data_IF_325494329791
#
_entry.id   IF_325494329791
#
_cell.length_a   1.000
_cell.length_b   1.000
_cell.length_c   1.000
_cell.angle_alpha   90.00
_cell.angle_beta   90.00
_cell.angle_gamma   90.00
#
_symmetry.space_group_name_H-M   'P 1'
#
loop_
_entity.id
_entity.type
_entity.pdbx_description
1 polymer ?
#
# COMPACT_ATOMS: atom_id res chain seq x y z
N UNK A 1 -19.86 23.08 10.69
CA UNK A 1 -19.82 22.49 9.44
C UNK A 1 -19.30 21.72 9.77
N UNK A 2 -19.42 20.32 9.93
CA UNK A 2 -18.79 18.93 9.82
C UNK A 2 -18.27 18.78 8.70
N UNK A 3 -16.70 18.61 8.34
CA UNK A 3 -16.14 17.79 7.52
C UNK A 3 -16.27 16.48 7.76
N UNK A 4 -16.98 16.41 6.74
CA UNK A 4 -17.39 14.17 6.18
C UNK A 4 -16.33 14.01 5.68
N UNK A 5 -14.83 14.28 5.79
CA UNK A 5 -13.60 13.76 5.53
C UNK A 5 -13.64 12.67 6.48
N UNK A 6 -13.23 10.96 5.85
CA UNK A 6 -13.04 9.96 6.81
C UNK A 6 -12.96 8.87 5.98
N UNK A 7 -12.26 8.29 6.54
CA UNK A 7 -11.04 6.81 5.98
C UNK A 7 -11.61 5.59 6.83
N UNK A 8 -12.10 4.24 6.53
CA UNK A 8 -12.29 3.25 6.81
C UNK A 8 -11.29 1.98 7.00
N UNK A 9 -10.85 1.38 8.14
CA UNK A 9 -9.90 0.73 8.36
C UNK A 9 -10.25 -0.95 8.47
N UNK A 10 -10.51 -1.79 8.16
CA UNK A 10 -10.41 -3.39 8.45
C UNK A 10 -9.61 -3.63 9.21
N UNK A 11 -9.38 -4.53 10.56
CA UNK A 11 -8.66 -5.03 11.34
C UNK A 11 -8.62 -6.56 10.36
N UNK A 12 -9.10 -6.82 9.55
CA UNK A 12 -8.81 -7.84 8.70
C UNK A 12 -7.50 -7.63 7.91
N UNK A 13 -6.60 -8.14 7.72
CA UNK A 13 -5.35 -7.54 6.88
C UNK A 13 -4.65 -6.21 6.93
N UNK A 14 -5.01 -5.49 8.21
CA UNK A 14 -5.09 -4.02 8.60
C UNK A 14 -5.41 -3.01 7.09
N UNK A 15 -6.41 -3.03 6.52
CA UNK A 15 -6.18 -2.64 5.30
C UNK A 15 -7.17 -1.36 5.38
N UNK A 16 -6.82 -0.24 4.74
CA UNK A 16 -7.54 0.89 4.40
C UNK A 16 -8.44 0.18 3.34
N UNK A 17 -9.66 0.76 3.39
CA UNK A 17 -10.55 0.20 2.07
C UNK A 17 -11.45 1.36 1.80
N UNK A 18 -10.96 2.65 2.51
CA UNK A 18 -12.04 3.69 2.38
C UNK A 18 -11.38 5.12 2.31
N UNK A 19 -11.17 5.74 1.60
CA UNK A 19 -10.77 6.96 2.05
C UNK A 19 -11.66 8.44 1.24
N UNK A 20 -12.25 9.53 1.90
CA UNK A 20 -13.08 10.18 1.55
C UNK A 20 -12.69 11.16 1.55
N UNK A 21 -12.96 12.30 0.38
CA UNK A 21 -12.29 13.73 0.66
C UNK A 21 -13.27 14.69 1.21
N UNK A 22 -13.59 15.97 1.06
CA UNK A 22 -13.90 17.34 1.42
C UNK A 22 -15.63 17.22 0.90
N UNK A 23 -15.28 16.81 -0.65
CA UNK A 23 -15.91 16.71 -1.32
C UNK A 23 -17.33 15.46 -1.35
N UNK A 24 -16.62 14.36 -0.86
CA UNK A 24 -17.75 13.33 -0.09
C UNK A 24 -16.84 12.26 -1.48
N UNK A 25 -16.05 12.57 -2.29
CA UNK A 25 -15.03 11.73 -3.45
C UNK A 25 -14.60 10.39 -2.88
N UNK A 26 -15.06 9.61 -3.19
CA UNK A 26 -14.07 8.21 -2.98
C UNK A 26 -12.73 8.56 -3.85
N UNK A 27 -11.64 8.20 -3.11
CA UNK A 27 -10.50 8.34 -3.25
C UNK A 27 -9.47 6.92 -3.43
N UNK A 28 -9.65 6.35 -3.14
CA UNK A 28 -9.71 4.25 -3.19
C UNK A 28 -10.43 3.49 -3.97
N UNK A 29 -9.72 2.86 -4.49
CA UNK A 29 -10.21 2.20 -5.53
C UNK A 29 -10.72 0.81 -4.87
N UNK A 30 -11.99 -0.31 -4.71
CA UNK A 30 -12.50 -1.18 -4.47
C UNK A 30 -13.38 -1.96 -5.57
N UNK A 31 -12.71 -3.30 -5.75
CA UNK A 31 -13.31 -4.02 -6.63
C UNK A 31 -14.99 -4.67 -6.20
N UNK A 32 -15.83 -4.36 -7.16
CA UNK A 32 -17.06 -4.71 -7.19
C UNK A 32 -16.96 -6.27 -6.80
N UNK A 33 -16.31 -6.87 -7.49
CA UNK A 33 -16.15 -8.70 -7.47
C UNK A 33 -15.22 -8.88 -5.72
N UNK A 34 -14.82 -7.87 -4.90
CA UNK A 34 -14.03 -8.17 -3.92
C UNK A 34 -14.67 -9.43 -2.83
N UNK A 35 -14.11 -10.41 -2.24
CA UNK A 35 -14.75 -11.33 -1.46
C UNK A 35 -14.20 -10.63 0.12
N UNK A 36 -15.23 -10.35 0.62
CA UNK A 36 -15.51 -9.51 2.12
C UNK A 36 -14.83 -10.87 3.33
N UNK A 37 -14.40 -11.62 3.01
CA UNK A 37 -14.32 -13.24 3.66
C UNK A 37 -13.07 -13.81 3.59
N UNK A 38 -12.49 -13.87 5.08
CA UNK A 38 -11.24 -15.00 5.24
C UNK A 38 -11.18 -16.02 4.86
N UNK A 39 -10.14 -16.39 4.19
CA UNK A 39 -8.58 -15.81 4.76
C UNK A 39 -8.68 -15.30 3.22
N UNK A 40 -9.23 -15.19 2.54
CA UNK A 40 -8.69 -14.67 0.76
C UNK A 40 -8.23 -13.42 1.49
N UNK A 41 -7.73 -12.38 0.55
CA UNK A 41 -6.78 -10.92 0.56
C UNK A 41 -8.23 -10.02 -0.42
N UNK A 42 -8.63 -8.73 0.14
CA UNK A 42 -9.33 -8.12 -0.15
C UNK A 42 -8.92 -7.60 -1.43
N UNK A 43 -9.56 -7.22 -2.71
CA UNK A 43 -9.29 -6.84 -3.63
C UNK A 43 -9.65 -5.06 -3.91
N UNK A 44 -8.86 -4.34 -3.52
CA UNK A 44 -8.98 -2.69 -3.53
C UNK A 44 -7.75 -2.24 -2.06
N UNK A 45 -8.94 -0.85 -2.19
CA UNK A 45 -7.68 -0.16 -0.71
C UNK A 45 -6.35 0.00 -0.76
N UNK A 46 -5.75 -0.23 0.54
CA UNK A 46 -4.51 -0.05 0.71
C UNK A 46 -3.58 -1.59 1.45
N UNK A 47 -3.84 -2.95 0.67
CA UNK A 47 -3.56 -4.58 1.12
C UNK A 47 -2.05 -3.97 1.49
N UNK A 48 -1.37 -4.71 2.77
CA UNK A 48 -0.23 -4.81 3.52
C UNK A 48 0.26 -5.97 2.57
N UNK A 49 1.26 -6.25 2.21
CA UNK A 49 2.56 -7.09 1.65
C UNK A 49 3.60 -7.24 3.18
N UNK A 50 3.65 -8.44 3.44
CA UNK A 50 4.39 -8.83 4.65
C UNK A 50 4.47 -10.22 4.76
N UNK A 51 5.75 -10.72 4.79
CA UNK A 51 6.85 -10.43 5.02
C UNK A 51 7.84 -10.36 3.21
N UNK A 52 6.54 -10.34 2.27
CA UNK A 52 6.92 -10.88 0.55
C UNK A 52 6.24 -10.12 -0.12
N UNK A 53 6.99 -9.20 -0.95
CA UNK A 53 6.38 -8.35 -2.15
C UNK A 53 6.22 -9.62 -3.34
N UNK A 54 4.96 -9.52 -3.94
CA UNK A 54 5.10 -10.63 -5.04
C UNK A 54 5.60 -12.30 -4.93
N UNK A 55 6.08 -12.62 -5.62
CA UNK A 55 6.65 -13.94 -5.04
C UNK A 55 8.77 -14.28 -5.34
N UNK A 56 9.03 -12.99 -4.67
CA UNK A 56 10.54 -13.00 -4.20
C UNK A 56 10.73 -13.86 -3.38
N UNK A 57 10.10 -14.65 -2.78
CA UNK A 57 10.62 -15.92 -1.73
C UNK A 57 9.47 -16.84 -1.79
N UNK A 58 9.84 -18.00 -0.99
CA UNK A 58 8.77 -19.42 -0.88
C UNK A 58 7.67 -19.11 0.24
N UNK A 59 7.36 -17.56 0.24
CA UNK A 59 5.79 -17.65 0.50
C UNK A 59 5.07 -17.52 -0.30
N UNK A 60 3.48 -18.03 0.05
CA UNK A 60 2.66 -16.81 -0.73
C UNK A 60 3.06 -15.56 -1.49
N UNK A 61 2.41 -15.54 -2.45
CA UNK A 61 2.60 -14.07 -3.13
C UNK A 61 1.97 -12.93 -2.54
N UNK A 62 2.78 -11.85 -2.40
CA UNK A 62 2.54 -10.99 -1.56
C UNK A 62 2.56 -10.66 0.50
N UNK A 63 3.32 -12.44 0.77
CA UNK A 63 3.23 -12.59 2.06
C UNK A 63 1.73 -13.11 2.47
N UNK A 64 1.49 -13.17 4.13
CA UNK A 64 0.41 -13.54 5.08
C UNK A 64 -0.32 -11.76 5.58
N UNK A 65 0.46 -10.98 5.66
CA UNK A 65 -0.02 -10.26 6.56
C UNK A 65 -1.43 -9.64 6.10
N UNK A 66 -2.02 -9.42 4.83
CA UNK A 66 -3.18 -8.91 4.51
C UNK A 66 -4.42 -10.02 4.43
N UNK A 67 -3.81 -11.52 5.10
CA UNK A 67 -5.04 -12.24 5.11
C UNK A 67 -4.63 -13.05 6.91
N UNK A 68 -4.39 -11.97 8.08
CA UNK A 68 -4.69 -12.20 9.40
C UNK A 68 -4.73 -11.50 9.70
N UNK A 69 -5.95 -11.52 11.00
CA UNK A 69 -6.66 -10.36 11.90
C UNK A 69 -5.58 -9.67 12.87
N UNK A 70 -5.76 -8.20 12.31
CA UNK A 70 -4.60 -7.43 13.15
C UNK A 70 -5.48 -7.16 14.79
N UNK A 71 -5.33 -6.18 15.74
CA UNK A 71 -5.67 -5.35 16.70
C UNK A 71 -5.11 -4.22 16.67
N UNK A 72 -6.63 -3.70 17.37
CA UNK A 72 -6.02 -2.23 17.41
C UNK A 72 -4.77 -1.90 18.40
N UNK A 73 -4.00 -1.10 18.37
CA UNK A 73 -2.41 -0.93 19.30
C UNK A 73 -3.07 -0.04 20.35
N UNK A 74 -3.12 -0.77 21.37
CA UNK A 74 -3.11 0.53 22.97
C UNK A 74 -2.19 1.46 23.01
N UNK A 75 -1.11 0.40 23.02
CA UNK A 75 0.71 1.56 23.34
C UNK A 75 1.33 1.80 22.09
N UNK A 76 0.50 2.25 21.22
CA UNK A 76 1.62 2.52 19.73
C UNK A 76 2.66 3.53 19.77
N UNK A 77 3.90 3.22 20.84
CA UNK A 77 4.68 4.34 21.40
C UNK A 77 5.98 3.49 20.52
N UNK A 78 6.90 4.22 19.78
CA UNK A 78 7.82 5.56 19.98
C UNK A 78 6.57 6.67 19.31
N UNK A 79 5.79 6.32 18.34
CA UNK A 79 5.61 7.44 18.36
C UNK A 79 4.69 8.75 18.46
N UNK A 80 4.76 10.31 18.80
CA UNK A 80 4.32 10.67 19.04
C UNK A 80 2.77 11.14 19.00
N UNK A 81 1.73 11.13 19.78
CA UNK A 81 0.50 10.81 19.59
C UNK A 81 -0.19 11.95 18.41
N UNK A 82 -0.93 11.42 17.31
CA UNK A 82 -1.64 12.35 16.48
C UNK A 82 -2.42 13.55 16.65
N UNK A 83 -2.00 14.34 17.33
CA UNK A 83 -2.21 15.96 18.01
C UNK A 83 -3.59 16.39 17.02
N UNK A 84 -4.71 16.24 17.75
CA UNK A 84 -5.66 16.44 17.08
C UNK A 84 -6.37 16.25 15.33
N UNK A 85 -5.54 14.99 15.22
CA UNK A 85 -6.18 14.35 14.09
C UNK A 85 -6.55 12.60 13.76
N UNK A 86 -7.82 12.22 13.42
CA UNK A 86 -8.55 11.22 13.24
C UNK A 86 -7.33 10.34 12.76
N UNK A 87 -6.83 8.63 13.68
CA UNK A 87 -6.43 8.33 13.83
C UNK A 87 -6.40 6.99 14.04
N UNK A 88 -5.92 5.94 13.78
CA UNK A 88 -6.06 4.29 14.30
C UNK A 88 -4.45 3.68 14.51
N UNK A 89 -4.16 2.64 15.11
CA UNK A 89 -2.97 2.81 15.68
C UNK A 89 -3.24 0.64 15.42
N UNK A 90 -2.67 0.00 14.64
CA UNK A 90 -3.05 -1.92 13.97
C UNK A 90 -1.66 -2.16 14.64
N UNK A 91 -1.74 -3.64 14.84
CA UNK A 91 -0.91 -4.25 15.32
C UNK A 91 -1.12 -6.11 14.71
N UNK A 92 -0.04 -6.38 13.88
CA UNK A 92 0.29 -7.87 13.98
C UNK A 92 1.17 -8.80 14.52
N UNK A 93 1.04 -9.45 15.14
CA UNK A 93 2.06 -10.25 15.43
C UNK A 93 2.34 -11.33 15.22
N UNK A 94 3.43 -12.25 14.99
CA UNK A 94 3.36 -13.41 15.10
C UNK A 94 2.76 -14.54 15.55
N UNK A 95 1.92 -15.38 15.33
CA UNK A 95 1.33 -16.59 15.58
C UNK A 95 2.09 -17.83 15.62
N UNK A 96 1.88 -18.91 16.40
CA UNK A 96 2.59 -20.50 16.35
C UNK A 96 1.99 -21.01 14.68
N UNK A 97 0.96 -20.57 14.16
CA UNK A 97 0.88 -20.58 12.77
C UNK A 97 1.59 -20.12 11.71
N UNK A 98 2.12 -19.26 11.89
CA UNK A 98 2.82 -17.72 11.16
C UNK A 98 4.07 -18.66 11.51
N UNK A 99 4.78 -19.09 12.38
CA UNK A 99 6.02 -19.56 12.72
C UNK A 99 6.05 -20.82 12.12
N UNK A 100 4.83 -21.59 11.56
CA UNK A 100 5.08 -22.82 10.85
C UNK A 100 5.04 -22.93 9.04
N UNK A 101 5.19 -21.18 9.19
CA UNK A 101 5.45 -21.00 7.36
C UNK A 101 6.48 -19.97 6.95
N UNK A 102 6.62 -19.04 8.24
CA UNK A 102 8.11 -18.15 8.20
C UNK A 102 8.31 -18.22 9.63
N UNK A 103 9.30 -18.69 10.06
CA UNK A 103 9.70 -19.22 11.80
C UNK A 103 10.35 -18.11 11.69
N UNK A 104 10.26 -16.95 12.07
CA UNK A 104 10.59 -15.59 12.67
C UNK A 104 9.24 -15.01 13.57
N UNK A 105 9.71 -14.79 14.53
CA UNK A 105 8.91 -13.80 15.16
C UNK A 105 8.84 -12.33 14.97
N UNK A 106 7.60 -11.53 15.02
CA UNK A 106 7.91 -10.23 14.77
C UNK A 106 6.79 -9.50 15.44
N UNK A 107 6.58 -8.53 15.25
CA UNK A 107 5.64 -6.93 15.63
C UNK A 107 5.48 -6.34 14.17
N UNK A 108 4.21 -6.65 13.68
CA UNK A 108 4.39 -5.89 12.45
C UNK A 108 3.04 -4.27 13.09
N UNK A 109 3.30 -3.00 13.26
CA UNK A 109 3.20 -2.11 13.55
C UNK A 109 2.43 -1.23 12.31
N UNK A 110 1.40 -0.87 11.86
CA UNK A 110 0.63 0.32 11.08
C UNK A 110 -0.13 0.99 11.53
N UNK A 111 0.40 3.00 11.82
CA UNK A 111 -0.56 4.16 12.04
C UNK A 111 -0.87 4.33 10.94
N UNK A 112 -2.34 4.75 10.50
CA UNK A 112 -3.12 5.20 9.52
C UNK A 112 -3.85 6.46 10.36
N UNK A 113 -3.17 7.33 9.88
CA UNK A 113 -3.78 9.27 10.36
C UNK A 113 -4.19 9.57 9.02
N UNK A 114 -5.47 10.66 9.30
CA UNK A 114 -6.48 11.18 8.57
C UNK A 114 -6.14 13.09 8.87
N UNK A 115 -5.41 13.57 7.66
CA UNK A 115 -4.96 15.04 8.27
C UNK A 115 -6.07 15.44 6.82
N UNK A 116 -6.59 17.23 6.76
CA UNK A 116 -6.44 17.89 5.69
C UNK A 116 -6.17 17.43 4.54
N UNK A 117 -6.94 16.30 4.08
CA UNK A 117 -6.17 16.32 2.17
C UNK A 117 -5.26 15.33 2.52
N UNK A 118 -4.75 14.48 3.35
CA UNK A 118 -3.84 13.52 3.46
C UNK A 118 -4.10 12.36 4.03
N UNK A 119 -3.86 11.12 3.85
CA UNK A 119 -3.68 10.21 4.37
C UNK A 119 -2.53 9.57 4.88
N UNK A 120 -2.20 9.63 5.52
CA UNK A 120 -1.00 9.35 6.20
C UNK A 120 -0.57 7.45 7.01
N UNK A 121 0.00 7.11 6.40
CA UNK A 121 0.47 5.58 6.62
C UNK A 121 2.06 5.53 7.01
N UNK A 122 2.14 4.97 8.37
CA UNK A 122 3.46 4.51 9.20
C UNK A 122 4.23 2.88 9.44
N UNK A 123 4.19 2.35 8.56
CA UNK A 123 4.36 1.47 8.68
C UNK A 123 5.55 1.00 9.59
N UNK A 124 5.73 -0.22 10.98
CA UNK A 124 6.72 -0.45 11.39
C UNK A 124 6.89 -1.58 11.56
N UNK A 125 8.12 -2.28 11.50
CA UNK A 125 8.26 -3.78 12.24
C UNK A 125 9.31 -3.77 12.74
N UNK A 126 8.94 -4.66 13.96
CA UNK A 126 9.73 -4.95 15.28
C UNK A 126 10.31 -6.37 14.82
N UNK A 127 11.67 -6.77 14.96
CA UNK A 127 12.18 -7.83 15.01
C UNK A 127 12.11 -8.44 16.46
N UNK A 128 11.21 -9.50 16.33
CA UNK A 128 10.65 -9.78 18.16
C UNK A 128 11.42 -11.23 18.24
N UNK A 129 12.71 -11.72 17.22
CA UNK A 129 13.06 -13.42 17.07
C UNK A 129 14.56 -13.33 18.08
N UNK A 130 15.11 -14.34 18.30
CA UNK A 130 16.50 -14.13 18.84
C UNK A 130 17.44 -13.79 17.77
N UNK A 131 17.36 -14.08 15.86
CA UNK A 131 18.00 -14.06 15.25
C UNK A 131 17.53 -12.50 14.12
N UNK A 132 18.90 -12.16 13.62
CA UNK A 132 18.17 -11.20 12.64
C UNK A 132 17.55 -11.79 11.41
N UNK A 133 16.07 -11.41 10.69
CA UNK A 133 15.89 -11.72 9.74
C UNK A 133 15.89 -10.75 8.31
N UNK A 134 15.37 -10.96 7.11
CA UNK A 134 15.56 -10.18 5.99
C UNK A 134 13.87 -10.38 5.71
N UNK A 135 13.18 -9.21 5.17
CA UNK A 135 11.79 -8.96 4.57
C UNK A 135 11.51 -8.15 3.65
N UNK A 136 10.65 -8.38 2.99
CA UNK A 136 10.31 -6.95 1.89
C UNK A 136 8.90 -6.56 2.29
N UNK A 137 8.87 -4.68 2.31
CA UNK A 137 7.44 -4.64 2.63
C UNK A 137 6.55 -3.80 1.95
N UNK A 138 5.06 -3.65 1.39
CA UNK A 138 4.86 -2.71 0.35
C UNK A 138 3.33 -2.23 1.01
N UNK A 139 2.77 -1.19 0.43
CA UNK A 139 1.69 -0.70 0.29
C UNK A 139 1.40 -0.77 -0.78
N UNK A 140 0.41 -1.43 -1.00
CA UNK A 140 -0.49 -1.50 -3.07
C UNK A 140 -1.59 -0.81 -2.52
N UNK A 141 -1.18 0.81 -2.59
CA UNK A 141 -2.36 1.52 -2.98
C UNK A 141 -3.59 1.52 -4.47
N UNK A 142 -4.47 1.52 -4.48
CA UNK A 142 -5.55 1.18 -5.12
C UNK A 142 -6.34 2.73 -5.50
N UNK A 143 -5.84 3.17 -6.09
CA UNK A 143 -6.46 5.20 -6.16
C UNK A 143 -7.72 4.61 -7.18
N UNK A 144 -8.53 5.13 -6.97
CA UNK A 144 -10.12 5.55 -7.64
C UNK A 144 -9.88 6.47 -8.35
N UNK A 145 -9.71 6.30 -9.95
CA UNK A 145 -9.46 7.59 -11.10
C UNK A 145 -10.49 7.49 -12.07
N UNK A 146 -10.98 8.85 -12.67
CA UNK A 146 -11.62 8.44 -14.12
C UNK A 146 -12.04 7.65 -14.90
N UNK A 147 -11.18 7.99 -15.89
CA UNK A 147 -10.84 6.65 -16.61
C UNK A 147 -9.27 6.41 -17.09
N UNK A 148 -9.01 4.89 -16.95
CA UNK A 148 -7.21 5.05 -16.95
C UNK A 148 -6.89 5.40 -18.28
N UNK A 149 -6.99 5.98 -19.44
CA UNK A 149 -6.66 6.69 -20.64
C UNK A 149 -6.09 8.04 -20.20
N UNK A 150 -7.18 9.24 -19.47
CA UNK A 150 -7.21 9.95 -18.75
C UNK A 150 -5.84 10.52 -17.82
N UNK A 151 -5.60 9.20 -17.05
CA UNK A 151 -4.39 8.90 -16.08
C UNK A 151 -2.85 9.04 -16.78
N UNK A 152 -1.97 9.92 -16.01
CA UNK A 152 -0.59 10.00 -16.30
C UNK A 152 0.19 9.78 -14.66
N UNK A 153 1.51 9.20 -14.75
CA UNK A 153 2.41 8.85 -13.41
C UNK A 153 3.22 9.95 -13.80
N UNK A 154 3.46 10.92 -13.16
CA UNK A 154 4.76 11.25 -13.03
C UNK A 154 5.85 11.32 -11.84
N UNK A 155 7.30 11.54 -12.13
CA UNK A 155 8.01 11.24 -10.84
C UNK A 155 8.78 9.78 -11.13
N UNK A 156 8.50 9.60 -12.67
CA UNK A 156 9.64 7.74 -12.76
C UNK A 156 9.93 7.72 -14.24
N UNK A 157 9.97 8.71 -14.82
CA UNK A 157 11.06 9.41 -16.01
C UNK A 157 12.17 8.62 -16.06
N UNK A 158 13.04 8.27 -16.76
CA UNK A 158 14.78 8.01 -16.76
C UNK A 158 14.90 6.93 -15.88
N UNK A 159 13.73 6.17 -15.04
CA UNK A 159 14.06 5.34 -13.49
C UNK A 159 14.41 3.98 -14.53
N UNK A 160 14.66 2.95 -14.02
CA UNK A 160 15.21 1.47 -14.50
C UNK A 160 13.78 1.35 -13.87
N UNK A 161 13.09 -0.15 -14.16
CA UNK A 161 12.16 -0.84 -13.72
C UNK A 161 12.16 -2.31 -14.18
N UNK A 162 11.55 -3.04 -13.40
CA UNK A 162 11.24 -4.53 -13.50
C UNK A 162 10.11 -4.79 -14.34
N UNK A 163 9.83 -5.46 -15.38
CA UNK A 163 8.46 -5.79 -16.07
C UNK A 163 8.27 -7.19 -15.55
N UNK A 164 7.03 -6.83 -14.89
CA UNK A 164 6.89 -8.47 -14.30
C UNK A 164 6.03 -9.51 -15.42
N UNK A 165 5.30 -8.75 -16.37
CA UNK A 165 4.77 -9.15 -17.48
C UNK A 165 6.08 -10.09 -18.82
N UNK A 166 7.18 -9.47 -18.12
CA UNK A 166 8.48 -9.82 -19.24
C UNK A 166 9.73 -10.80 -18.08
N UNK A 167 8.90 -11.42 -17.47
CA UNK A 167 9.89 -11.98 -16.54
C UNK A 167 10.79 -11.67 -15.51
N UNK A 168 10.22 -9.92 -15.14
CA UNK A 168 11.04 -9.58 -14.57
C UNK A 168 12.04 -8.48 -15.01
N UNK A 169 12.82 -8.57 -17.06
CA UNK A 169 13.51 -7.81 -17.37
C UNK A 169 13.23 -6.97 -17.11
N UNK A 170 15.08 -5.91 -17.30
CA UNK A 170 14.84 -4.82 -17.06
C UNK A 170 15.56 -3.77 -18.17
N UNK A 171 14.43 -2.63 -17.88
CA UNK A 171 14.19 -1.27 -19.24
C UNK A 171 14.35 -0.42 -18.09
N UNK A 172 14.39 0.72 -19.05
CA UNK A 172 14.54 2.08 -18.72
C UNK A 172 13.35 3.04 -19.36
N UNK A 173 13.13 3.46 -18.49
CA UNK A 173 11.62 4.34 -18.89
C UNK A 173 11.90 5.54 -19.28
N UNK A 174 11.85 5.58 -20.95
CA UNK A 174 11.73 7.10 -21.91
C UNK A 174 10.42 7.82 -21.98
N UNK A 175 9.64 7.33 -21.32
CA UNK A 175 8.77 8.76 -21.46
C UNK A 175 8.98 9.34 -20.42
N UNK A 176 8.33 10.52 -20.54
CA UNK A 176 8.44 11.92 -19.84
C UNK A 176 7.21 12.07 -18.58
N UNK A 177 6.13 10.98 -18.67
CA UNK A 177 5.05 10.09 -17.90
C UNK A 177 4.65 8.46 -18.47
N UNK A 178 4.36 8.46 -17.62
CA UNK A 178 3.64 6.82 -17.72
C UNK A 178 2.11 7.21 -17.89
N UNK A 179 1.38 6.30 -19.07
CA UNK A 179 0.48 5.97 -19.53
C UNK A 179 -0.20 4.79 -19.72
N UNK A 180 -1.14 4.44 -20.08
CA UNK A 180 -1.75 3.16 -19.45
C UNK A 180 -2.29 2.29 -20.69
N UNK A 181 -2.08 2.51 -21.69
CA UNK A 181 -2.31 1.87 -22.80
C UNK A 181 -3.01 0.35 -23.46
N UNK A 182 -1.83 -0.16 -22.51
CA UNK A 182 -1.81 -1.87 -22.37
C UNK A 182 -1.91 -1.90 -20.71
N UNK A 183 -1.68 -3.72 -20.91
CA UNK A 183 -1.47 -4.33 -19.53
C UNK A 183 -0.35 -3.97 -19.06
N UNK A 184 0.02 -3.58 -17.69
CA UNK A 184 1.17 -2.94 -17.08
C UNK A 184 1.81 -3.46 -15.87
N UNK A 185 2.37 -4.06 -15.49
CA UNK A 185 2.97 -4.66 -14.05
C UNK A 185 4.40 -4.50 -13.98
N UNK A 186 4.79 -3.43 -13.84
CA UNK A 186 6.60 -2.86 -13.16
C UNK A 186 6.70 -2.14 -12.11
N UNK A 187 7.88 -2.97 -11.77
CA UNK A 187 8.56 -1.63 -10.46
C UNK A 187 9.36 -1.34 -10.76
N UNK A 188 9.04 0.03 -10.50
CA UNK A 188 10.17 0.62 -10.76
C UNK A 188 11.01 1.26 -9.65
N UNK A 189 12.71 0.95 -9.76
CA UNK A 189 13.74 1.02 -8.67
C UNK A 189 14.42 2.20 -8.20
N UNK A 190 14.94 2.30 -6.88
CA UNK A 190 15.30 3.27 -6.68
C UNK A 190 14.13 4.94 -6.25
N UNK A 191 13.36 4.58 -7.06
CA UNK A 191 12.42 6.00 -7.52
C UNK A 191 12.45 7.19 -6.25
N UNK A 192 12.17 8.41 -6.91
CA UNK A 192 12.31 9.87 -5.95
C UNK A 192 11.07 9.68 -4.76
N UNK A 193 11.08 10.19 -3.73
CA UNK A 193 10.65 10.53 -2.37
C UNK A 193 8.95 10.74 -2.39
N UNK A 194 8.37 11.14 -4.21
CA UNK A 194 7.38 12.11 -4.33
C UNK A 194 6.89 11.65 -6.05
N UNK A 195 6.21 11.02 -5.97
CA UNK A 195 5.27 10.34 -7.23
C UNK A 195 3.92 11.17 -7.56
N UNK A 196 3.83 11.78 -9.06
CA UNK A 196 2.28 12.41 -8.84
C UNK A 196 1.38 11.47 -9.98
N UNK A 197 -0.15 11.06 -9.67
CA UNK A 197 -0.67 10.29 -10.61
C UNK A 197 -1.65 11.43 -10.90
N UNK A 198 -1.62 11.87 -11.97
CA UNK A 198 -2.68 13.09 -12.61
C UNK A 198 -3.93 12.21 -13.29
N UNK A 199 -5.13 13.01 -12.70
CA UNK A 199 -6.31 12.37 -12.78
C UNK A 199 -7.15 13.83 -14.02
N UNK A 200 -6.96 13.77 -15.50
CA UNK A 200 -7.32 14.51 -16.36
C UNK A 200 -9.00 15.44 -15.96
N UNK A 201 -9.66 14.27 -16.54
CA UNK A 201 -11.00 14.58 -16.46
C UNK A 201 -11.48 14.78 -14.82
N UNK A 202 -11.10 14.22 -13.77
CA UNK A 202 -11.70 14.44 -12.12
C UNK A 202 -10.76 15.98 -12.62
N UNK A 203 -9.93 16.41 -12.96
CA UNK A 203 -9.02 17.87 -12.86
C UNK A 203 -8.71 17.58 -11.10
N UNK A 204 -7.71 16.10 -11.00
CA UNK A 204 -7.36 16.07 -9.95
C UNK A 204 -5.77 15.86 -9.62
N UNK A 205 -5.16 15.51 -8.31
CA UNK A 205 -3.45 15.01 -8.70
C UNK A 205 -3.62 14.21 -7.70
N UNK A 206 -3.31 12.76 -7.04
CA UNK A 206 -2.76 12.43 -6.15
C UNK A 206 -1.30 12.46 -6.25
N UNK A 207 -0.72 12.74 -4.85
CA UNK A 207 0.90 12.93 -4.57
C UNK A 207 0.85 12.03 -3.99
N UNK A 208 1.84 11.03 -4.20
CA UNK A 208 2.26 9.75 -3.27
C UNK A 208 3.90 10.38 -2.74
N UNK A 209 3.76 10.35 -1.82
CA UNK A 209 5.05 10.71 -0.51
C UNK A 209 5.74 9.57 0.16
N UNK A 210 6.78 8.82 -0.35
CA UNK A 210 7.56 7.87 0.43
C UNK A 210 8.61 8.14 1.26
N UNK A 211 8.83 7.53 2.90
CA UNK A 211 10.55 7.70 3.33
C UNK A 211 10.33 6.38 3.55
N UNK A 212 12.02 5.94 3.72
CA UNK A 212 12.21 4.38 3.97
C UNK A 212 11.59 3.17 2.64
N UNK A 213 10.88 3.78 1.97
CA UNK A 213 10.80 2.78 1.03
C UNK A 213 11.62 2.77 -0.45
N UNK A 214 12.56 2.03 -1.01
CA UNK A 214 12.93 2.19 -1.76
C UNK A 214 12.36 2.82 -3.42
N UNK A 215 11.36 1.37 -3.72
CA UNK A 215 11.04 0.81 -4.91
C UNK A 215 9.88 1.58 -4.93
N UNK A 216 8.93 2.04 -6.37
CA UNK A 216 8.13 1.99 -6.55
C UNK A 216 6.99 1.01 -7.72
N UNK A 217 5.90 0.33 -7.48
CA UNK A 217 5.13 -0.13 -8.35
C UNK A 217 4.34 0.37 -9.58
N UNK A 218 4.06 0.48 -10.75
CA UNK A 218 2.47 0.78 -11.37
C UNK A 218 2.31 -0.13 -11.60
N UNK A 219 0.67 -0.53 -11.71
CA UNK A 219 0.09 -1.87 -11.85
C UNK A 219 -1.56 -0.94 -12.26
N UNK A 220 -2.11 -1.50 -13.45
CA UNK A 220 -3.18 -1.48 -14.09
C UNK A 220 -3.96 -2.83 -13.84
N UNK A 221 -5.13 -2.55 -13.23
CA UNK A 221 -6.14 -3.93 -12.34
C UNK A 221 -6.70 -4.02 -14.01
N UNK A 222 -7.37 -5.13 -14.66
CA UNK A 222 -8.20 -5.36 -15.51
C UNK A 222 -9.46 -5.93 -14.52
#
# INVERSE_FOLDING_TARGET
>A
MFSDVWFQVLLYGGQVVSWKNERKEELLFMSSKAIWKPPKAIRGGIPVCFPQFGNLGSLEQHGFARNRLWSVDNDPSPLPPAKNQSSVDLILKSTEEDLKIWPRSFELRLRVSLHAGKLILIPRVRNTDNKGFSFTFALRNYFSVSDISEVRVEGLETLDYLDNLQKRERFTEQADAITFDVEMDRVYLSTPTKIAIIDHEKKRTFVLRKDGMQDAGSRLFS
#
